data_IF_663682610342
#
_entry.id   IF_663682610342
#
_cell.length_a   1.000
_cell.length_b   1.000
_cell.length_c   1.000
_cell.angle_alpha   90.00
_cell.angle_beta   90.00
_cell.angle_gamma   90.00
#
_symmetry.space_group_name_H-M   'P 1'
#
loop_
_entity.id
_entity.type
_entity.pdbx_description
1 polymer ?
#
# COMPACT_ATOMS: atom_id res chain seq x y z
N UNK A 1 19.12 -1.69 23.73
CA UNK A 1 18.86 -1.31 21.97
C UNK A 1 17.26 -1.37 21.68
N UNK A 2 16.94 -0.18 21.10
CA UNK A 2 15.40 -0.70 20.87
C UNK A 2 15.57 -0.55 19.31
N UNK A 3 14.85 -1.99 19.06
CA UNK A 3 15.17 -2.50 17.94
C UNK A 3 13.93 -1.60 16.71
N UNK A 4 14.27 -1.75 15.81
CA UNK A 4 13.58 -0.58 15.11
C UNK A 4 13.64 -1.40 13.95
N UNK A 5 12.39 -1.67 13.62
CA UNK A 5 11.45 -2.97 12.22
C UNK A 5 10.36 -2.94 12.41
N UNK A 6 9.07 -4.09 11.79
CA UNK A 6 8.55 -4.82 11.39
C UNK A 6 8.18 -5.91 12.61
N UNK A 7 7.60 -5.24 13.58
CA UNK A 7 6.91 -6.44 14.46
C UNK A 7 5.50 -7.28 14.01
N UNK A 8 5.92 -8.65 14.06
CA UNK A 8 4.89 -9.63 13.65
C UNK A 8 4.64 -10.61 14.59
N UNK A 9 3.58 -10.83 15.19
CA UNK A 9 2.91 -11.89 15.76
C UNK A 9 2.81 -13.19 15.15
N UNK A 10 3.51 -13.98 15.56
CA UNK A 10 3.04 -15.93 14.73
C UNK A 10 1.92 -16.98 15.75
N UNK A 11 1.62 -17.86 14.63
CA UNK A 11 0.72 -18.46 15.11
C UNK A 11 0.34 -18.88 16.58
N UNK A 12 1.43 -18.97 16.83
CA UNK A 12 1.85 -19.66 18.47
C UNK A 12 2.39 -18.92 19.40
N UNK A 13 2.08 -17.77 19.54
CA UNK A 13 2.52 -16.01 20.41
C UNK A 13 4.09 -16.10 20.18
N UNK A 14 4.69 -16.23 19.28
CA UNK A 14 6.21 -15.86 18.63
C UNK A 14 6.16 -14.72 18.42
N UNK A 15 6.95 -14.13 18.75
CA UNK A 15 7.53 -12.48 17.93
C UNK A 15 8.49 -12.62 17.38
N UNK A 16 8.61 -12.28 15.72
CA UNK A 16 9.16 -12.12 14.70
C UNK A 16 9.13 -10.32 14.63
N UNK A 17 10.52 -9.51 14.34
CA UNK A 17 10.73 -8.66 14.00
C UNK A 17 11.46 -8.25 12.50
N UNK A 18 11.52 -8.14 11.26
CA UNK A 18 11.71 -7.67 10.35
C UNK A 18 12.53 -6.82 10.52
N UNK A 19 13.73 -6.57 10.02
CA UNK A 19 14.24 -5.36 10.54
C UNK A 19 15.57 -5.41 9.30
N UNK A 20 16.57 -4.07 9.46
CA UNK A 20 17.58 -4.06 8.23
C UNK A 20 18.79 -4.13 8.74
N UNK A 21 19.61 -4.85 8.51
CA UNK A 21 21.42 -4.39 8.75
C UNK A 21 22.32 -4.09 7.61
N UNK A 22 23.39 -3.62 8.08
CA UNK A 22 23.99 -3.01 7.06
C UNK A 22 24.97 -4.46 6.76
N UNK A 23 25.39 -4.75 5.54
CA UNK A 23 25.73 -5.79 4.78
C UNK A 23 26.76 -5.08 3.90
N UNK A 24 27.81 -4.92 4.99
CA UNK A 24 29.48 -4.66 4.61
C UNK A 24 29.96 -4.92 3.18
N UNK A 25 30.05 -6.30 2.76
CA UNK A 25 30.62 -6.94 1.73
C UNK A 25 29.72 -6.14 -0.02
N UNK A 26 28.43 -6.08 0.37
CA UNK A 26 27.94 -5.27 -1.03
C UNK A 26 27.84 -3.79 -0.57
N UNK A 27 28.21 -2.90 0.29
CA UNK A 27 27.98 -1.88 0.87
C UNK A 27 26.34 -1.42 0.71
N UNK A 28 25.56 -2.68 1.22
CA UNK A 28 23.89 -1.80 1.33
C UNK A 28 23.63 -2.65 2.53
N UNK A 29 22.40 -2.07 2.31
CA UNK A 29 21.33 -3.37 3.76
C UNK A 29 20.37 -4.51 3.32
N UNK A 30 20.82 -5.57 4.07
CA UNK A 30 20.01 -6.79 3.98
C UNK A 30 18.82 -6.84 5.06
N UNK A 31 17.82 -7.44 4.29
CA UNK A 31 16.41 -7.80 5.43
C UNK A 31 17.39 -9.00 6.36
N UNK A 32 16.60 -8.84 7.13
CA UNK A 32 17.27 -9.94 8.78
C UNK A 32 15.67 -10.16 9.28
N UNK A 33 15.83 -11.50 9.82
CA UNK A 33 14.35 -11.57 10.57
C UNK A 33 14.99 -12.13 12.17
N UNK A 34 14.35 -11.81 13.02
CA UNK A 34 14.79 -11.92 14.70
C UNK A 34 13.92 -12.45 15.33
N UNK A 35 13.58 -13.42 15.63
CA UNK A 35 12.68 -14.14 17.17
C UNK A 35 13.18 -13.64 18.13
N UNK A 36 11.66 -12.94 18.86
CA UNK A 36 12.02 -12.65 20.55
C UNK A 36 12.13 -14.08 21.25
N UNK A 37 13.46 -14.59 21.81
CA UNK A 37 13.31 -15.75 23.11
C UNK A 37 14.29 -15.01 23.85
N UNK A 38 13.51 -15.85 25.26
CA UNK A 38 13.80 -15.14 26.30
C UNK A 38 14.00 -14.08 26.71
N UNK A 39 12.73 -13.13 25.76
CA UNK A 39 13.33 -11.50 25.83
C UNK A 39 14.18 -10.80 25.21
N UNK A 40 14.71 -11.42 24.46
CA UNK A 40 16.19 -10.90 23.66
C UNK A 40 15.65 -11.02 22.31
N UNK A 41 16.03 -10.63 20.90
CA UNK A 41 16.16 -10.60 20.18
C UNK A 41 17.55 -11.10 19.59
N UNK A 42 17.41 -12.92 19.24
CA UNK A 42 18.45 -13.37 18.13
C UNK A 42 17.88 -13.55 16.58
N UNK A 43 18.89 -13.51 15.82
CA UNK A 43 18.97 -14.22 14.79
C UNK A 43 18.00 -15.75 14.12
N UNK A 44 17.05 -15.48 13.37
CA UNK A 44 17.09 -17.17 13.00
C UNK A 44 18.29 -17.56 12.22
N UNK A 45 18.22 -18.66 12.63
CA UNK A 45 19.59 -19.12 11.57
C UNK A 45 18.67 -20.14 10.36
N UNK A 46 19.42 -20.51 9.38
CA UNK A 46 18.99 -22.31 8.87
C UNK A 46 17.76 -21.34 7.64
N UNK A 47 17.33 -22.84 7.09
CA UNK A 47 16.72 -22.84 5.88
C UNK A 47 15.35 -21.76 6.29
N UNK A 48 14.92 -22.26 7.75
CA UNK A 48 13.33 -21.34 8.66
C UNK A 48 13.54 -19.58 7.88
N UNK A 49 14.68 -19.03 8.21
CA UNK A 49 15.23 -17.71 8.11
C UNK A 49 14.43 -16.91 7.39
N UNK A 50 14.85 -17.74 5.33
CA UNK A 50 14.43 -17.66 4.60
C UNK A 50 13.16 -17.44 4.22
N UNK A 51 12.05 -18.50 4.31
CA UNK A 51 11.18 -18.93 4.57
C UNK A 51 10.39 -17.62 5.26
N UNK A 52 10.43 -17.89 6.63
CA UNK A 52 9.59 -16.84 7.56
C UNK A 52 9.92 -15.42 6.97
N UNK A 53 11.54 -14.45 6.28
CA UNK A 53 11.57 -13.61 5.76
C UNK A 53 10.50 -13.04 4.99
N UNK A 54 10.30 -14.28 3.93
CA UNK A 54 9.38 -13.95 2.52
C UNK A 54 7.68 -14.42 3.11
N UNK A 55 7.64 -14.79 4.36
CA UNK A 55 6.35 -15.40 5.10
C UNK A 55 5.69 -13.30 5.25
N UNK A 56 6.81 -12.90 6.52
CA UNK A 56 7.06 -11.49 7.09
C UNK A 56 6.71 -10.36 6.10
N UNK A 57 7.68 -10.46 4.75
CA UNK A 57 7.30 -9.78 3.80
C UNK A 57 5.93 -9.54 3.01
N UNK A 58 5.70 -10.73 2.60
CA UNK A 58 4.18 -10.82 2.30
C UNK A 58 3.11 -10.56 2.84
N UNK A 59 3.01 -10.85 4.32
CA UNK A 59 2.36 -10.01 5.64
C UNK A 59 1.91 -8.89 5.71
N UNK A 60 3.62 -7.76 5.22
CA UNK A 60 3.80 -6.63 5.41
C UNK A 60 2.95 -5.51 4.27
N UNK A 61 3.18 -6.62 2.69
CA UNK A 61 2.66 -6.32 1.62
C UNK A 61 1.26 -6.19 1.41
N UNK A 62 0.58 -7.20 2.18
CA UNK A 62 -1.13 -7.22 2.32
C UNK A 62 -1.22 -6.39 2.92
N UNK A 63 -0.74 -5.92 4.23
CA UNK A 63 -1.46 -4.92 5.03
C UNK A 63 -1.27 -3.51 4.13
N UNK A 64 -0.12 -3.38 3.12
CA UNK A 64 -0.60 -2.04 2.76
C UNK A 64 -1.47 -2.52 1.65
N UNK A 65 -1.66 -3.43 1.07
CA UNK A 65 -2.85 -3.28 -0.05
C UNK A 65 -4.19 -2.97 0.83
N UNK A 66 -4.16 -3.58 1.63
CA UNK A 66 -5.52 -3.49 3.04
C UNK A 66 -5.61 -1.90 3.18
N UNK A 67 -4.47 -1.32 3.60
CA UNK A 67 -4.75 0.22 4.02
C UNK A 67 -5.33 0.94 2.31
N UNK A 68 -4.58 -0.12 1.53
CA UNK A 68 -4.93 1.46 -0.08
C UNK A 68 -6.69 0.82 -0.25
N UNK A 69 -6.54 -0.61 0.13
CA UNK A 69 -8.43 -0.81 0.13
C UNK A 69 -9.32 0.26 0.88
N UNK A 70 -9.09 0.11 2.29
CA UNK A 70 -9.38 1.21 3.20
C UNK A 70 -9.88 2.31 2.57
N UNK A 71 -8.67 3.11 2.16
CA UNK A 71 -8.41 4.67 1.82
C UNK A 71 -9.33 4.90 0.63
N UNK A 72 -9.06 3.57 0.06
CA UNK A 72 -10.34 3.96 -1.55
C UNK A 72 -11.48 4.11 -1.17
N UNK A 73 -12.19 2.75 -0.39
CA UNK A 73 -13.47 2.66 -0.01
C UNK A 73 -13.86 4.12 0.94
N UNK A 74 -13.05 4.61 1.77
CA UNK A 74 -12.95 5.61 2.61
C UNK A 74 -13.54 6.79 1.26
N UNK A 75 -13.31 6.83 0.01
CA UNK A 75 -12.68 8.02 -0.74
C UNK A 75 -14.21 8.05 -1.63
N UNK A 76 -15.19 6.72 -1.28
CA UNK A 76 -16.87 6.90 -1.80
C UNK A 76 -17.45 7.99 -1.27
N UNK A 77 -17.05 8.47 -0.35
CA UNK A 77 -17.51 9.56 0.46
C UNK A 77 -17.18 10.93 0.41
N UNK A 78 -15.88 10.97 -0.01
CA UNK A 78 -15.27 12.08 -0.56
C UNK A 78 -14.90 12.58 -2.12
N UNK A 79 -15.50 12.52 -3.32
CA UNK A 79 -15.21 13.34 -4.30
C UNK A 79 -16.81 13.14 -5.15
N UNK A 80 -17.74 13.58 -4.91
CA UNK A 80 -19.16 13.93 -5.57
C UNK A 80 -18.56 15.31 -5.61
N UNK A 81 -17.54 15.74 -6.00
CA UNK A 81 -18.10 17.22 -6.15
C UNK A 81 -16.92 17.77 -6.48
N UNK A 82 -16.75 18.99 -8.03
CA UNK A 82 -16.24 19.89 -8.92
C UNK A 82 -15.25 19.05 -9.76
N UNK A 83 -16.04 18.37 -10.94
CA UNK A 83 -15.67 18.65 -11.96
C UNK A 83 -16.12 20.31 -12.76
N UNK A 84 -15.18 20.88 -12.83
CA UNK A 84 -15.38 22.66 -13.06
C UNK A 84 -16.63 22.39 -14.06
N UNK A 85 -17.46 23.07 -14.34
CA UNK A 85 -18.57 23.05 -15.11
C UNK A 85 -18.06 24.70 -15.57
N UNK A 86 -17.59 24.32 -16.62
CA UNK A 86 -16.80 25.95 -17.44
C UNK A 86 -15.98 25.80 -18.42
N UNK A 87 -15.97 25.63 -19.62
CA UNK A 87 -15.28 25.71 -20.56
C UNK A 87 -14.76 24.86 -22.13
N UNK A 88 -15.52 25.06 -22.94
CA UNK A 88 -15.77 25.01 -24.06
C UNK A 88 -17.00 25.50 -24.87
N UNK A 89 -16.66 26.69 -24.89
CA UNK A 89 -17.88 27.74 -26.23
C UNK A 89 -16.84 26.74 -27.55
N UNK A 90 -18.15 26.55 -28.07
CA UNK A 90 -17.44 26.65 -29.46
C UNK A 90 -18.92 26.80 -30.20
N UNK A 91 -18.80 26.91 -31.56
CA UNK A 91 -19.81 28.54 -31.93
C UNK A 91 -21.32 27.75 -32.73
N UNK A 92 -22.67 28.23 -32.96
CA UNK A 92 -23.41 29.49 -33.57
C UNK A 92 -23.69 28.10 -34.92
N UNK A 93 -24.68 27.15 -34.89
CA UNK A 93 -24.94 26.60 -36.46
C UNK A 93 -26.65 27.16 -36.61
N UNK A 94 -26.37 28.29 -37.22
CA UNK A 94 -27.80 28.70 -37.53
C UNK A 94 -28.57 27.88 -38.35
N UNK A 95 -29.84 27.06 -38.17
CA UNK A 95 -30.51 26.44 -38.97
C UNK A 95 -31.65 27.09 -39.58
N UNK A 96 -32.08 27.75 -40.75
CA UNK A 96 -32.58 28.23 -41.96
C UNK A 96 -34.14 27.70 -41.25
N UNK A 97 -34.90 28.98 -41.23
CA UNK A 97 -36.71 28.90 -40.75
C UNK A 97 -37.39 28.01 -41.48
N UNK A 98 -37.75 27.22 -40.96
CA UNK A 98 -38.93 26.34 -41.49
C UNK A 98 -40.11 26.62 -41.39
N UNK A 99 -40.64 27.36 -42.92
CA UNK A 99 -42.05 28.16 -42.91
C UNK A 99 -43.00 26.89 -42.54
N UNK A 100 -43.68 27.26 -41.75
CA UNK A 100 -44.66 26.00 -41.77
C UNK A 100 -45.75 27.34 -41.39
N UNK A 101 -47.16 27.77 -42.10
CA UNK A 101 -48.48 27.99 -42.11
C UNK A 101 -49.26 27.48 -43.19
N UNK A 102 -49.96 26.23 -43.28
CA UNK A 102 -51.23 26.15 -44.01
C UNK A 102 -52.28 27.24 -43.71
N UNK A 103 -53.63 27.10 -43.83
CA UNK A 103 -53.98 26.24 -44.98
C UNK A 103 -54.32 27.24 -46.15
#
# INVERSE_FOLDING_TARGET
>A
MIAQGFLVGGPNGENFLLTTEPYFEMKTHRLVVMQKLNGKWEHMKGIQESACREALIGAFVDFLVDICRVLNSSGSDRIVAMAPASGRSRPRRALPLKTQRTP
#
